data_IF_496617139701
#
_entry.id   IF_496617139701
#
_cell.length_a   1.000
_cell.length_b   1.000
_cell.length_c   1.000
_cell.angle_alpha   90.00
_cell.angle_beta   90.00
_cell.angle_gamma   90.00
#
_symmetry.space_group_name_H-M   'P 1'
#
loop_
_entity.id
_entity.type
_entity.pdbx_description
1 polymer ?
#
# COMPACT_ATOMS: atom_id res chain seq x y z
N UNK A 1 -15.34 -12.99 12.94
CA UNK A 1 -14.32 -14.42 13.21
C UNK A 1 -13.54 -13.56 12.80
N UNK A 2 -12.56 -12.87 13.30
CA UNK A 2 -11.01 -12.66 13.01
C UNK A 2 -10.29 -11.96 13.81
N UNK A 3 -10.12 -11.66 15.40
CA UNK A 3 -10.08 -11.18 16.16
C UNK A 3 -8.39 -12.26 17.09
N UNK A 4 -7.91 -13.07 16.05
CA UNK A 4 -6.88 -13.69 16.94
C UNK A 4 -5.27 -13.87 16.27
N UNK A 5 -5.09 -13.14 14.90
CA UNK A 5 -4.02 -13.91 14.06
C UNK A 5 -2.87 -12.97 14.13
N UNK A 6 -2.71 -11.66 15.17
CA UNK A 6 -1.47 -11.09 15.16
C UNK A 6 -1.75 -10.40 16.62
N UNK A 7 -0.53 -10.40 17.08
CA UNK A 7 -0.36 -9.93 18.70
C UNK A 7 0.09 -8.29 18.20
N UNK A 8 -0.71 -6.93 18.66
CA UNK A 8 0.29 -5.68 18.28
C UNK A 8 1.29 -5.18 18.57
N UNK A 9 2.25 -6.28 18.71
CA UNK A 9 3.85 -6.29 19.24
C UNK A 9 4.43 -6.59 18.13
N UNK A 10 3.90 -6.96 16.71
CA UNK A 10 4.87 -7.38 15.30
C UNK A 10 4.25 -6.00 14.67
N UNK A 11 3.99 -5.11 14.72
CA UNK A 11 3.64 -3.82 14.09
C UNK A 11 5.05 -2.90 14.10
N UNK A 12 6.21 -3.65 14.42
CA UNK A 12 7.20 -2.90 14.71
C UNK A 12 7.90 -2.04 14.00
N UNK A 13 7.41 -1.14 12.55
CA UNK A 13 8.66 0.14 12.08
C UNK A 13 7.76 1.24 12.42
N UNK A 14 8.42 1.65 13.87
CA UNK A 14 8.86 3.33 14.25
C UNK A 14 7.08 3.75 14.46
N UNK A 15 5.92 3.44 15.26
CA UNK A 15 5.19 3.86 15.37
C UNK A 15 5.56 4.81 16.62
N UNK A 16 5.59 5.94 16.77
CA UNK A 16 5.50 7.29 17.77
C UNK A 16 4.23 7.28 18.57
N UNK A 17 4.11 6.04 19.46
CA UNK A 17 2.85 5.84 20.00
C UNK A 17 2.96 7.43 20.81
N UNK A 18 3.72 7.83 21.35
CA UNK A 18 3.59 9.50 22.20
C UNK A 18 3.36 10.97 21.03
N UNK A 19 3.36 10.51 20.20
CA UNK A 19 2.88 11.78 18.98
C UNK A 19 1.60 12.20 19.32
N UNK A 20 1.15 13.08 19.41
CA UNK A 20 0.07 14.34 20.11
C UNK A 20 -0.48 14.70 18.78
N UNK A 21 -0.32 15.03 17.45
CA UNK A 21 -0.66 16.00 16.76
C UNK A 21 -1.99 17.27 17.43
N UNK A 22 -1.11 18.73 17.16
CA UNK A 22 -2.08 19.81 17.70
C UNK A 22 -3.04 19.73 16.61
N UNK A 23 -3.32 19.41 15.21
CA UNK A 23 -4.82 19.47 14.32
C UNK A 23 -4.61 17.96 14.14
N UNK A 24 -5.67 17.51 13.99
CA UNK A 24 -6.08 16.33 13.11
C UNK A 24 -7.06 16.70 11.90
N UNK A 25 -5.92 16.08 10.82
CA UNK A 25 -5.78 16.03 9.33
C UNK A 25 -7.18 15.69 8.51
N UNK A 26 -8.51 15.94 7.81
CA UNK A 26 -9.41 15.02 7.45
C UNK A 26 -9.26 14.57 6.01
N UNK A 27 -9.50 13.91 5.35
CA UNK A 27 -9.64 13.55 3.73
C UNK A 27 -10.53 15.10 3.25
N UNK A 28 -9.85 16.04 2.19
CA UNK A 28 -10.54 17.08 1.46
C UNK A 28 -10.38 18.37 2.37
N UNK A 29 -9.61 17.80 3.15
CA UNK A 29 -9.13 19.25 4.54
C UNK A 29 -8.04 20.43 3.33
N UNK A 30 -8.01 21.45 3.60
CA UNK A 30 -7.40 22.56 3.02
C UNK A 30 -6.28 23.18 3.87
N UNK A 31 -4.94 23.31 4.08
CA UNK A 31 -4.01 24.19 4.44
C UNK A 31 -3.55 25.27 3.54
N UNK A 32 -3.96 26.37 4.27
CA UNK A 32 -4.25 27.68 3.00
C UNK A 32 -2.77 28.55 3.97
N UNK A 33 -2.25 29.20 2.70
CA UNK A 33 -1.25 30.43 3.21
C UNK A 33 -1.66 31.64 2.29
N UNK A 34 -0.85 32.85 1.98
CA UNK A 34 -1.22 33.80 1.20
C UNK A 34 -1.00 33.39 -0.53
N UNK A 35 -0.27 32.37 -0.60
CA UNK A 35 0.57 32.01 -1.87
C UNK A 35 0.15 30.44 -2.08
N UNK A 36 -0.10 29.41 -0.89
CA UNK A 36 -0.31 28.53 -1.56
C UNK A 36 -1.19 27.58 -0.57
N UNK A 37 -1.62 26.78 -1.30
CA UNK A 37 -2.89 25.59 -1.01
C UNK A 37 -2.36 24.15 -0.81
N UNK A 38 -2.61 23.42 0.34
CA UNK A 38 -1.98 21.98 0.20
C UNK A 38 -3.59 21.79 0.66
N UNK A 39 -4.06 20.34 -0.25
CA UNK A 39 -4.87 19.75 -0.33
C UNK A 39 -4.87 18.14 0.76
N UNK A 40 -5.11 18.11 1.43
CA UNK A 40 -4.83 16.57 2.53
C UNK A 40 -5.87 15.78 1.61
N UNK A 41 -5.35 14.86 1.34
CA UNK A 41 -5.66 13.42 0.61
C UNK A 41 -5.56 12.17 1.13
N UNK A 42 -6.60 11.20 1.49
CA UNK A 42 -6.44 10.50 2.17
C UNK A 42 -6.14 9.18 1.57
N UNK A 43 -5.13 8.60 1.85
CA UNK A 43 -4.70 7.24 0.74
C UNK A 43 -4.23 5.95 1.64
N UNK A 44 -5.09 5.81 1.85
CA UNK A 44 -5.10 4.33 2.77
C UNK A 44 -4.80 2.93 2.16
N UNK A 45 -3.71 2.34 2.84
CA UNK A 45 -3.66 0.36 2.19
C UNK A 45 -2.11 0.45 2.70
N UNK A 46 -1.16 1.09 2.66
CA UNK A 46 0.27 1.35 3.43
C UNK A 46 -0.12 1.25 4.92
N UNK A 47 -0.72 2.38 5.08
CA UNK A 47 -1.40 2.31 6.58
C UNK A 47 -2.54 2.71 6.84
N UNK A 48 -3.52 2.28 7.36
CA UNK A 48 -5.33 2.60 7.37
C UNK A 48 -5.22 4.10 7.58
N UNK A 49 -4.14 5.20 8.05
CA UNK A 49 -4.55 6.79 8.60
C UNK A 49 -3.65 7.03 7.46
N UNK A 50 -2.60 6.74 6.41
CA UNK A 50 -2.31 7.49 5.32
C UNK A 50 -2.34 8.31 5.08
N UNK A 51 -2.18 9.36 4.49
CA UNK A 51 -2.37 10.77 3.79
C UNK A 51 -1.08 11.51 3.32
N UNK A 52 -1.79 11.69 1.81
CA UNK A 52 -0.25 12.73 0.63
C UNK A 52 -1.32 13.95 1.45
N UNK A 53 -0.14 15.01 0.47
CA UNK A 53 -0.44 16.62 0.36
C UNK A 53 -0.53 17.06 -1.00
N UNK A 54 -1.11 17.44 -1.24
CA UNK A 54 -1.55 18.03 -3.15
C UNK A 54 -0.89 19.82 -2.15
N UNK A 55 0.08 20.25 -2.85
CA UNK A 55 0.59 21.49 -3.44
C UNK A 55 -0.32 21.96 -4.54
N UNK A 56 -1.67 22.62 -4.54
CA UNK A 56 -2.32 23.08 -5.50
C UNK A 56 -1.90 23.77 -6.62
N UNK A 57 -1.15 25.11 -6.59
CA UNK A 57 -0.92 25.56 -7.68
C UNK A 57 0.72 25.03 -8.43
N UNK A 58 1.54 24.32 -7.90
CA UNK A 58 2.33 23.16 -8.63
C UNK A 58 1.56 22.11 -9.23
N UNK A 59 0.88 21.54 -9.31
CA UNK A 59 0.17 20.16 -9.41
C UNK A 59 0.90 19.09 -8.82
N UNK A 60 1.95 19.54 -7.51
CA UNK A 60 2.48 18.48 -7.41
C UNK A 60 1.87 17.61 -5.92
N UNK A 61 2.34 16.46 -5.68
CA UNK A 61 1.30 15.56 -4.67
C UNK A 61 2.80 14.83 -3.75
N UNK A 62 2.89 15.18 -2.52
CA UNK A 62 3.79 14.35 -1.47
C UNK A 62 3.17 13.11 -1.34
N UNK A 63 3.55 12.33 -1.55
CA UNK A 63 2.83 11.17 -1.72
C UNK A 63 3.59 9.90 -0.73
N UNK A 64 4.01 10.30 0.22
CA UNK A 64 4.72 9.48 1.55
C UNK A 64 5.41 8.50 0.97
N UNK A 65 5.18 7.54 1.63
CA UNK A 65 5.40 6.16 1.41
C UNK A 65 3.85 5.11 0.46
N UNK A 66 2.93 6.13 0.53
CA UNK A 66 2.19 5.35 -0.68
C UNK A 66 2.49 4.79 -1.56
N UNK A 67 3.24 6.13 -2.41
CA UNK A 67 3.71 5.55 -3.94
C UNK A 67 5.36 5.90 -3.62
N UNK A 68 6.48 5.09 -3.82
CA UNK A 68 7.92 5.57 -4.00
C UNK A 68 8.54 5.31 -4.90
N UNK A 69 9.51 6.08 -5.01
CA UNK A 69 9.87 6.22 -6.34
C UNK A 69 11.04 4.96 -7.17
N UNK A 70 11.33 4.19 -6.18
CA UNK A 70 12.44 3.21 -6.26
C UNK A 70 11.87 1.83 -6.21
N UNK A 71 10.94 1.37 -5.58
CA UNK A 71 10.03 0.05 -5.15
C UNK A 71 8.54 0.28 -5.45
N UNK A 72 8.06 -1.22 -4.83
CA UNK A 72 6.35 -0.69 -4.43
C UNK A 72 6.50 -0.49 -3.10
N UNK A 73 5.42 0.01 -2.26
CA UNK A 73 5.51 0.03 -0.87
C UNK A 73 5.32 -1.61 -0.17
N UNK A 74 5.54 -1.66 0.89
CA UNK A 74 5.08 -2.45 1.63
C UNK A 74 3.92 -2.67 2.03
N UNK A 75 2.94 -3.65 1.60
CA UNK A 75 1.56 -3.59 2.67
C UNK A 75 1.35 -4.67 3.55
N UNK A 76 1.47 -3.70 4.69
CA UNK A 76 1.37 -5.17 6.07
C UNK A 76 0.26 -5.38 7.26
N UNK A 77 -0.36 -6.21 6.82
CA UNK A 77 -2.14 -6.35 7.72
C UNK A 77 -1.08 -6.30 9.23
N UNK A 78 -2.40 -5.93 9.85
CA UNK A 78 -3.69 -5.78 9.91
C UNK A 78 -3.80 -4.67 9.48
N UNK A 79 -2.69 -3.29 9.70
CA UNK A 79 -3.18 -1.65 9.48
C UNK A 79 -3.32 -1.82 7.91
N UNK A 80 -2.22 -2.61 7.04
CA UNK A 80 -1.97 -2.18 5.48
C UNK A 80 -3.30 -2.86 5.11
N UNK A 81 -3.73 -2.65 4.17
CA UNK A 81 -4.55 -3.57 3.19
C UNK A 81 -4.73 -3.11 1.47
N UNK A 82 -4.50 -4.45 1.02
CA UNK A 82 -4.18 -4.51 -0.08
C UNK A 82 -5.37 -3.45 -1.29
N UNK A 83 -6.85 -3.65 -0.31
CA UNK A 83 -7.84 -3.54 -1.30
C UNK A 83 -8.00 -2.26 -1.57
N UNK A 84 -7.76 -1.56 -0.11
CA UNK A 84 -7.68 0.30 0.23
C UNK A 84 -6.48 0.89 -0.81
N UNK A 85 -5.32 -0.29 -0.44
CA UNK A 85 -4.44 0.44 -1.74
C UNK A 85 -4.23 0.57 -3.02
N UNK A 86 -5.28 -0.13 -3.78
CA UNK A 86 -5.88 -0.08 -5.10
C UNK A 86 -6.81 0.88 -5.50
N UNK A 87 -8.14 1.04 -4.26
CA UNK A 87 -8.93 1.70 -3.76
C UNK A 87 -8.18 3.45 -4.17
N UNK A 88 -7.04 3.32 -3.34
CA UNK A 88 -6.33 4.68 -3.45
C UNK A 88 -5.73 4.91 -4.66
N UNK A 89 -4.78 3.93 -5.05
CA UNK A 89 -4.15 4.15 -6.59
C UNK A 89 -4.88 4.71 -7.41
N UNK A 90 -6.50 3.56 -7.68
CA UNK A 90 -7.23 4.65 -8.47
C UNK A 90 -8.08 5.82 -8.56
N UNK A 91 -8.24 5.98 -7.24
CA UNK A 91 -8.60 7.53 -6.69
C UNK A 91 -7.55 8.94 -7.19
N UNK A 92 -6.14 8.01 -7.05
CA UNK A 92 -5.00 9.18 -7.61
C UNK A 92 -4.47 9.03 -9.08
N UNK A 93 -5.16 8.14 -9.83
CA UNK A 93 -5.20 8.54 -11.27
C UNK A 93 -6.14 9.27 -11.42
N UNK A 94 -7.49 9.86 -11.20
CA UNK A 94 -8.40 10.36 -11.44
C UNK A 94 -7.85 12.05 -10.83
N UNK A 95 -6.61 12.25 -10.36
CA UNK A 95 -5.88 13.30 -10.16
C UNK A 95 -5.20 14.27 -11.18
N UNK A 96 -5.20 15.37 -11.68
CA UNK A 96 -4.13 15.91 -12.47
C UNK A 96 -2.71 16.53 -12.16
N UNK A 97 -2.19 16.08 -11.15
CA UNK A 97 -0.50 16.30 -10.88
C UNK A 97 0.34 15.85 -11.46
N UNK A 98 1.03 16.37 -11.55
CA UNK A 98 2.38 16.48 -12.77
C UNK A 98 3.56 15.97 -12.38
N UNK A 99 3.81 16.21 -11.03
CA UNK A 99 4.86 15.55 -10.22
C UNK A 99 4.44 15.00 -8.62
N UNK A 100 5.19 13.78 -8.34
CA UNK A 100 5.12 13.28 -7.35
C UNK A 100 6.17 13.44 -6.24
N UNK A 101 6.60 13.70 -5.06
CA UNK A 101 7.59 13.69 -4.17
C UNK A 101 7.22 12.82 -3.79
N UNK A 102 7.77 11.67 -3.47
CA UNK A 102 7.73 10.60 -2.71
C UNK A 102 8.72 10.85 -1.39
N UNK A 103 8.45 10.18 -0.26
CA UNK A 103 9.58 10.22 0.94
C UNK A 103 10.49 9.41 0.49
N UNK A 104 10.82 8.18 -0.69
CA UNK A 104 12.01 6.92 -0.86
C UNK A 104 11.84 7.32 -2.73
N UNK A 105 13.40 7.79 -2.50
CA UNK A 105 13.81 7.35 -4.15
C UNK A 105 13.16 9.45 -4.84
N UNK A 106 13.65 9.34 -6.33
CA UNK A 106 13.02 10.33 -7.11
C UNK A 106 12.38 10.87 -7.23
N UNK A 107 11.79 11.67 -7.28
CA UNK A 107 10.41 12.78 -7.62
C UNK A 107 10.37 12.00 -8.96
N UNK A 108 9.03 11.55 -9.47
CA UNK A 108 8.12 11.26 -10.31
C UNK A 108 7.09 11.78 -11.05
N UNK A 109 7.99 12.48 -12.07
CA UNK A 109 7.57 12.95 -13.46
C UNK A 109 6.63 12.67 -14.16
N UNK A 110 5.89 11.30 -14.10
CA UNK A 110 4.81 11.08 -15.22
C UNK A 110 3.97 9.97 -14.09
N UNK A 111 3.31 10.83 -13.20
CA UNK A 111 2.50 9.60 -12.10
C UNK A 111 1.56 9.07 -12.70
N UNK A 112 1.08 9.36 -13.33
CA UNK A 112 -0.26 8.83 -14.52
C UNK A 112 0.36 7.18 -14.64
N UNK A 113 1.21 7.39 -15.27
CA UNK A 113 1.82 6.02 -16.07
C UNK A 113 2.54 5.40 -14.68
N UNK A 114 3.02 6.01 -14.26
CA UNK A 114 4.11 5.11 -12.63
C UNK A 114 3.02 4.27 -12.00
N UNK A 115 1.51 5.24 -11.81
CA UNK A 115 0.53 4.38 -10.96
C UNK A 115 0.01 3.23 -11.61
N UNK A 116 -0.06 3.97 -12.94
CA UNK A 116 -0.86 2.36 -13.60
C UNK A 116 0.61 1.30 -13.55
N UNK A 117 1.43 1.56 -13.93
CA UNK A 117 2.69 0.15 -13.88
C UNK A 117 2.74 -0.46 -12.44
N UNK A 118 2.60 0.75 -11.78
CA UNK A 118 2.41 0.17 -10.25
C UNK A 118 1.01 -0.47 -10.12
N UNK A 119 -0.24 0.07 -10.38
CA UNK A 119 -1.27 -1.42 -9.95
C UNK A 119 -1.29 -2.32 -10.78
N UNK A 120 -1.07 -3.11 -12.06
CA UNK A 120 -0.33 -3.44 -12.72
C UNK A 120 0.56 -4.46 -12.08
N UNK A 121 1.51 -4.14 -11.58
CA UNK A 121 2.44 -5.12 -11.64
C UNK A 121 1.61 -5.81 -10.36
N UNK A 122 0.92 -4.88 -9.21
CA UNK A 122 0.32 -5.73 -8.22
C UNK A 122 -1.01 -6.68 -8.46
N UNK A 123 -1.82 -6.39 -9.39
CA UNK A 123 -2.33 -7.13 -10.34
C UNK A 123 -1.90 -8.28 -10.69
N UNK A 124 -1.05 -8.41 -11.89
CA UNK A 124 -0.39 -9.48 -12.21
C UNK A 124 0.47 -10.43 -10.87
N UNK A 125 0.54 -10.05 -9.83
CA UNK A 125 0.83 -10.46 -8.33
C UNK A 125 -0.34 -11.30 -8.06
N UNK A 126 -1.14 -11.21 -8.22
CA UNK A 126 -2.65 -11.25 -7.34
C UNK A 126 -3.22 -12.60 -8.24
N UNK A 127 -2.88 -12.56 -9.91
CA UNK A 127 -2.95 -13.87 -10.65
C UNK A 127 -1.88 -14.64 -10.81
N UNK A 128 -0.67 -14.27 -10.33
CA UNK A 128 0.40 -15.58 -9.99
C UNK A 128 0.10 -15.81 -8.70
N UNK A 129 -0.32 -15.67 -7.50
CA UNK A 129 -1.03 -15.96 -6.31
C UNK A 129 -2.08 -17.19 -6.70
N UNK A 130 -3.24 -16.95 -7.50
CA UNK A 130 -3.99 -17.55 -8.04
C UNK A 130 -3.88 -18.82 -8.66
N UNK A 131 -2.90 -18.84 -9.42
CA UNK A 131 -2.54 -19.31 -10.58
C UNK A 131 -1.41 -20.53 -9.65
N UNK A 132 -0.61 -20.25 -8.93
CA UNK A 132 0.12 -21.19 -7.72
C UNK A 132 -0.97 -21.98 -6.96
N UNK A 133 -2.11 -21.29 -6.78
CA UNK A 133 -3.47 -21.80 -5.76
C UNK A 133 -3.82 -22.76 -6.58
N UNK A 134 -4.02 -22.38 -7.89
CA UNK A 134 -4.89 -23.86 -8.17
C UNK A 134 -4.97 -24.87 -8.32
N UNK A 135 -6.19 -25.62 -7.82
CA UNK A 135 -5.96 -27.35 -7.63
C UNK A 135 -4.94 -27.41 -6.67
N UNK A 136 -4.14 -26.49 -5.74
CA UNK A 136 -2.75 -26.73 -4.73
C UNK A 136 -3.32 -26.17 -3.60
N UNK A 137 -2.57 -26.18 -2.27
CA UNK A 137 -2.56 -26.12 -1.07
C UNK A 137 -0.94 -25.57 -0.77
N UNK A 138 -0.72 -24.04 -0.19
CA UNK A 138 0.56 -24.03 0.20
C UNK A 138 -0.03 -22.96 1.28
N UNK A 139 1.42 -22.89 2.32
CA UNK A 139 1.65 -21.92 3.33
C UNK A 139 1.98 -20.49 2.33
N UNK A 140 1.94 -19.80 3.13
CA UNK A 140 2.48 -18.51 2.86
C UNK A 140 4.11 -18.42 2.76
N UNK A 141 4.65 -19.25 2.93
CA UNK A 141 6.24 -19.21 3.00
C UNK A 141 6.17 -19.75 1.84
N UNK A 142 5.61 -20.71 1.67
CA UNK A 142 6.23 -21.39 0.50
C UNK A 142 5.44 -20.76 -0.93
N UNK A 143 4.52 -20.12 -1.29
CA UNK A 143 4.18 -18.98 -1.91
C UNK A 143 4.80 -17.94 -2.16
N UNK A 144 5.52 -17.47 -0.97
CA UNK A 144 6.72 -16.12 -0.94
C UNK A 144 8.31 -17.15 -2.55
N UNK A 145 8.43 -18.70 -2.30
CA UNK A 145 9.43 -19.04 -3.10
C UNK A 145 9.11 -19.26 -4.29
N UNK A 146 7.54 -19.38 -4.72
CA UNK A 146 7.04 -19.46 -6.14
C UNK A 146 6.60 -17.92 -6.49
N UNK A 147 6.34 -17.04 -5.80
CA UNK A 147 5.95 -15.82 -6.18
C UNK A 147 7.10 -15.12 -6.68
N UNK A 148 8.20 -15.64 -5.84
CA UNK A 148 9.30 -14.71 -5.82
C UNK A 148 10.84 -15.61 -5.41
N UNK A 149 10.46 -16.43 -6.90
CA UNK A 149 12.05 -17.31 -6.53
C UNK A 149 13.39 -16.52 -6.52
N UNK A 150 13.52 -15.79 -7.02
CA UNK A 150 15.01 -14.89 -6.98
C UNK A 150 15.15 -13.91 -5.35
N UNK A 151 13.88 -13.64 -4.49
CA UNK A 151 14.21 -12.85 -3.43
C UNK A 151 15.07 -13.10 -2.74
N UNK A 152 16.20 -12.41 -1.93
CA UNK A 152 17.00 -12.42 -1.36
C UNK A 152 16.38 -12.70 -0.03
N UNK A 153 17.35 -13.33 0.47
CA UNK A 153 16.35 -13.84 2.41
C UNK A 153 16.20 -12.67 3.05
N UNK A 154 16.91 -11.82 3.24
CA UNK A 154 16.35 -10.60 4.11
C UNK A 154 15.03 -9.60 3.72
N UNK A 155 14.38 -9.98 2.72
CA UNK A 155 13.34 -9.32 2.40
C UNK A 155 12.06 -10.59 2.48
N UNK A 156 12.57 -11.80 2.47
CA UNK A 156 11.61 -12.89 2.65
C UNK A 156 10.12 -12.59 3.81
N UNK A 157 10.66 -11.28 5.00
CA UNK A 157 9.01 -11.58 5.72
C UNK A 157 8.41 -10.44 5.15
N UNK A 158 9.16 -9.36 4.46
CA UNK A 158 8.41 -8.55 3.39
C UNK A 158 7.32 -8.83 3.18
N UNK A 159 8.27 -10.07 1.76
CA UNK A 159 7.22 -10.39 0.79
C UNK A 159 5.97 -11.61 1.89
N UNK A 160 6.25 -12.00 2.62
CA UNK A 160 5.07 -12.81 3.43
C UNK A 160 4.04 -11.72 3.81
N UNK A 161 4.25 -10.83 4.27
CA UNK A 161 3.68 -9.51 4.76
C UNK A 161 2.55 -9.29 3.34
N UNK A 162 3.18 -8.65 2.74
CA UNK A 162 2.47 -8.52 1.31
C UNK A 162 1.83 -9.57 0.69
N UNK A 163 2.02 -11.10 0.38
CA UNK A 163 1.57 -12.16 -0.39
C UNK A 163 -0.04 -12.21 0.81
N UNK A 164 0.71 -11.90 2.48
CA UNK A 164 -1.08 -12.16 3.54
C UNK A 164 -2.00 -11.26 2.80
N UNK A 165 -1.59 -9.82 2.31
CA UNK A 165 -2.50 -8.29 1.73
C UNK A 165 -3.15 -9.17 0.95
N UNK A 166 -2.39 -9.64 -0.84
CA UNK A 166 -2.93 -9.73 -1.55
C UNK A 166 -3.76 -11.33 -1.28
N UNK A 167 -3.47 -12.00 -0.08
CA UNK A 167 -4.56 -13.50 0.21
C UNK A 167 -5.76 -12.80 0.50
N UNK A 168 -5.86 -11.76 1.54
CA UNK A 168 -6.94 -11.32 2.59
C UNK A 168 -8.04 -10.60 1.27
N UNK A 169 -7.16 -10.18 0.74
CA UNK A 169 -8.29 -9.29 -0.92
C UNK A 169 -8.45 -10.33 -1.48
N UNK A 170 -8.37 -11.31 -1.92
CA UNK A 170 -8.49 -12.54 -2.62
C UNK A 170 -9.37 -13.59 -1.98
N UNK A 171 -9.27 -13.89 -0.84
CA UNK A 171 -10.76 -14.34 0.21
C UNK A 171 -11.60 -13.38 0.05
N UNK A 172 -11.69 -12.29 0.05
CA UNK A 172 -12.57 -11.60 0.66
C UNK A 172 -13.52 -11.27 -0.99
N UNK A 173 -12.75 -11.29 -1.90
CA UNK A 173 -13.52 -11.79 -3.48
C UNK A 173 -13.81 -12.57 -3.68
N UNK A 174 -13.40 -13.48 -2.74
CA UNK A 174 -14.04 -14.92 -3.45
C UNK A 174 -13.68 -15.96 -4.19
N UNK A 175 -12.51 -14.71 -4.49
CA UNK A 175 -10.68 -16.09 -5.57
C UNK A 175 -10.54 -17.01 -4.81
N UNK A 176 -10.00 -17.08 -3.53
CA UNK A 176 -9.17 -17.96 -2.75
C UNK A 176 -9.79 -18.10 -1.72
N UNK A 177 -10.14 -19.76 -1.26
CA UNK A 177 -10.30 -20.01 0.01
C UNK A 177 -9.17 -20.48 1.23
N UNK A 178 -9.80 -20.11 2.07
CA UNK A 178 -8.81 -20.38 3.44
C UNK A 178 -9.02 -21.40 4.18
N UNK A 179 -8.21 -21.95 4.89
CA UNK A 179 -8.87 -22.73 5.94
C UNK A 179 -8.58 -22.40 7.39
N UNK A 180 -8.41 -20.55 7.07
CA UNK A 180 -8.79 -20.09 8.55
C UNK A 180 -7.26 -20.47 9.12
N UNK A 181 -5.80 -20.85 8.71
CA UNK A 181 -4.87 -20.79 9.26
C UNK A 181 -3.98 -19.98 7.89
N UNK A 182 -3.90 -18.75 8.34
CA UNK A 182 -3.36 -17.73 7.34
C UNK A 182 -2.22 -17.45 8.71
#
# INVERSE_FOLDING_TARGET
VGNQLYSAEEAEEGLDKDFFPDVILKNNDEIKSNNWTIDVVHTPGHLSNHICFGLREEKALFTGDHVMGWSTTLISPPDGSMQDYYNSLNMMMTRDDKIYYPTHGLPIENPLSFIKNTLEHRLSRDQEIMHALKGQRYSIKDLVGIVYPDLSKNLHDAARRTILAHLIRLVALGEVESNGQL
#
